data_IF_091490641292
#
_entry.id   IF_091490641292
#
_cell.length_a   1.000
_cell.length_b   1.000
_cell.length_c   1.000
_cell.angle_alpha   90.00
_cell.angle_beta   90.00
_cell.angle_gamma   90.00
#
_symmetry.space_group_name_H-M   'P 1'
#
loop_
_entity.id
_entity.type
_entity.pdbx_description
1 polymer ?
#
# COMPACT_ATOMS: atom_id res chain seq x y z
N UNK A 1 -4.81 10.53 13.51
CA UNK A 1 -5.53 11.54 12.76
C UNK A 1 -6.62 11.33 12.79
N UNK A 2 -7.05 13.14 12.95
CA UNK A 2 -8.57 13.17 12.68
C UNK A 2 -9.68 12.67 11.61
N UNK A 3 -10.74 12.29 12.12
CA UNK A 3 -11.85 11.02 11.24
C UNK A 3 -11.59 12.30 10.12
N UNK A 4 -11.89 13.67 10.39
CA UNK A 4 -12.33 14.36 8.49
C UNK A 4 -10.77 14.30 7.55
N UNK A 5 -9.49 13.85 8.02
CA UNK A 5 -8.10 14.28 7.73
C UNK A 5 -8.30 12.88 7.31
N UNK A 6 -9.12 12.02 7.71
CA UNK A 6 -9.03 9.99 7.26
C UNK A 6 -9.82 10.41 6.02
N UNK A 7 -11.21 10.96 5.79
CA UNK A 7 -11.51 11.26 5.06
C UNK A 7 -11.78 11.33 3.98
N UNK A 8 -10.56 13.28 3.87
CA UNK A 8 -10.00 13.63 3.13
C UNK A 8 -9.25 12.88 2.25
N UNK A 9 -8.24 11.87 2.70
CA UNK A 9 -7.16 11.44 1.89
C UNK A 9 -7.95 10.49 1.70
N UNK A 10 -8.58 9.30 1.81
CA UNK A 10 -9.35 8.44 1.56
C UNK A 10 -10.00 9.25 -0.33
N UNK A 11 -10.42 10.26 -0.12
CA UNK A 11 -10.84 10.49 -1.59
C UNK A 11 -9.71 11.17 -2.80
N UNK A 12 -8.46 11.58 -1.55
CA UNK A 12 -7.20 11.83 -2.57
C UNK A 12 -6.74 10.60 -3.08
N UNK A 13 -6.75 9.26 -2.30
CA UNK A 13 -5.91 7.95 -2.80
C UNK A 13 -7.12 7.23 -3.67
N UNK A 14 -6.40 6.23 -4.60
CA UNK A 14 -6.99 5.30 -4.79
C UNK A 14 -8.03 4.37 -3.65
N UNK A 15 -9.28 4.14 -3.78
CA UNK A 15 -10.00 3.14 -3.11
C UNK A 15 -9.55 1.75 -2.67
N UNK A 16 -9.61 1.86 -1.31
CA UNK A 16 -8.72 0.67 -0.36
C UNK A 16 -7.55 1.04 -0.59
N UNK A 17 -7.18 1.73 -1.06
CA UNK A 17 -5.15 1.83 -0.93
C UNK A 17 -4.77 1.91 0.73
N UNK A 18 -5.91 3.29 1.34
CA UNK A 18 -4.87 3.28 3.22
C UNK A 18 -5.95 2.11 3.54
N UNK A 19 -6.01 1.21 3.39
CA UNK A 19 -6.41 0.06 4.20
C UNK A 19 -5.43 -0.86 4.67
N UNK A 20 -4.57 -0.90 3.26
CA UNK A 20 -3.24 -1.90 3.40
C UNK A 20 -2.19 -1.26 3.73
N UNK A 21 -2.06 0.08 3.02
CA UNK A 21 -0.97 1.10 3.31
C UNK A 21 -1.13 2.03 4.21
N UNK A 22 0.35 2.94 5.48
CA UNK A 22 0.42 3.86 5.78
C UNK A 22 1.04 4.80 4.96
N UNK A 23 0.68 5.94 5.24
CA UNK A 23 1.03 7.49 4.31
C UNK A 23 2.33 7.45 5.40
N UNK A 24 3.64 7.87 4.82
CA UNK A 24 5.14 7.72 6.10
C UNK A 24 5.55 9.15 5.61
N UNK A 25 5.11 9.92 4.71
CA UNK A 25 5.79 11.20 4.55
C UNK A 25 5.27 11.12 3.16
N UNK A 26 5.21 13.11 3.18
CA UNK A 26 4.48 13.55 1.99
C UNK A 26 6.19 15.07 1.12
N UNK A 27 6.28 14.86 0.21
CA UNK A 27 7.02 15.57 -0.10
C UNK A 27 6.83 16.24 -1.37
N UNK A 28 7.06 17.66 -1.08
CA UNK A 28 6.21 18.73 -2.83
C UNK A 28 7.90 18.99 -2.84
N UNK A 29 8.00 18.98 -3.98
CA UNK A 29 9.32 19.25 -4.93
C UNK A 29 8.59 19.78 -6.52
N UNK A 30 9.00 20.49 -6.85
CA UNK A 30 9.14 20.82 -7.98
C UNK A 30 8.24 20.57 -9.32
N UNK A 31 6.68 21.28 -8.54
CA UNK A 31 5.00 21.35 -8.40
C UNK A 31 4.89 19.27 -8.88
N UNK A 32 5.45 18.74 -8.11
CA UNK A 32 5.33 17.22 -7.87
C UNK A 32 5.25 16.88 -6.59
N UNK A 33 4.26 16.18 -6.34
CA UNK A 33 3.90 15.69 -5.01
C UNK A 33 4.53 14.10 -4.70
N UNK A 34 5.42 13.81 -3.95
CA UNK A 34 6.22 12.11 -3.38
C UNK A 34 5.20 11.99 -1.90
N UNK A 35 4.69 10.86 -2.56
CA UNK A 35 3.83 10.12 -0.95
C UNK A 35 4.29 8.98 -1.09
N UNK A 36 4.79 8.76 0.67
CA UNK A 36 5.24 7.53 0.94
C UNK A 36 4.78 6.79 1.03
N UNK A 37 5.09 5.26 1.53
CA UNK A 37 3.70 4.67 1.55
C UNK A 37 4.29 2.99 2.11
N UNK A 38 4.33 3.01 3.20
CA UNK A 38 4.26 1.47 4.02
C UNK A 38 3.37 0.63 3.88
N UNK A 39 3.21 -0.56 4.06
CA UNK A 39 2.31 -2.04 3.81
C UNK A 39 2.83 -2.26 5.51
N UNK A 40 1.02 -2.02 5.88
CA UNK A 40 0.94 -2.13 7.19
C UNK A 40 0.98 -3.54 8.11
N UNK A 41 1.69 -3.52 8.82
CA UNK A 41 1.92 -4.93 9.77
C UNK A 41 0.88 -5.56 10.22
N UNK A 42 -0.40 -6.03 9.06
CA UNK A 42 -1.36 -6.54 9.28
C UNK A 42 -1.32 -8.38 8.53
N UNK A 43 -1.61 -9.00 9.10
CA UNK A 43 -1.17 -10.71 8.54
C UNK A 43 -1.88 -10.47 7.24
N UNK A 44 -1.21 -11.41 6.38
CA UNK A 44 -1.47 -11.69 4.25
C UNK A 44 -2.74 -12.57 5.09
N UNK A 45 -3.14 -12.67 4.12
CA UNK A 45 -4.48 -13.99 3.99
C UNK A 45 -4.45 -15.18 4.01
N UNK A 46 -4.44 -16.32 4.77
CA UNK A 46 -4.28 -17.66 4.84
C UNK A 46 -3.44 -17.66 6.36
N UNK A 47 -2.47 -16.39 6.66
CA UNK A 47 -2.21 -16.77 8.04
C UNK A 47 -2.19 -15.85 8.87
N UNK A 48 -3.57 -15.62 9.29
CA UNK A 48 -3.82 -15.25 10.16
C UNK A 48 -4.16 -15.66 11.71
N UNK A 49 -3.70 -17.05 11.67
CA UNK A 49 -4.08 -17.45 13.07
C UNK A 49 -2.32 -18.21 13.20
N UNK A 50 -1.31 -17.63 12.17
CA UNK A 50 -0.37 -17.94 12.88
C UNK A 50 0.90 -17.10 13.14
N UNK A 51 2.24 -17.54 13.78
CA UNK A 51 2.87 -15.88 14.79
C UNK A 51 3.85 -15.75 13.20
N UNK A 52 3.53 -14.47 13.05
CA UNK A 52 4.22 -13.58 12.36
C UNK A 52 5.41 -12.25 13.23
N UNK A 53 6.48 -12.70 12.34
CA UNK A 53 7.36 -11.13 12.67
C UNK A 53 7.79 -10.26 11.49
N UNK A 54 7.36 -9.10 11.21
CA UNK A 54 7.81 -8.00 10.31
C UNK A 54 9.24 -8.17 10.70
N UNK A 55 9.79 -8.39 9.29
CA UNK A 55 11.46 -8.21 8.33
C UNK A 55 11.61 -7.34 7.65
N UNK A 56 10.65 -6.21 8.13
CA UNK A 56 11.01 -5.21 6.91
C UNK A 56 10.38 -5.19 5.82
N UNK A 57 10.56 -4.35 4.98
CA UNK A 57 10.50 -3.94 3.62
C UNK A 57 11.34 -4.60 2.23
N UNK A 58 10.33 -5.27 1.13
CA UNK A 58 11.11 -4.75 -0.07
C UNK A 58 11.31 -3.56 -0.66
N UNK A 59 12.72 -3.46 -1.65
CA UNK A 59 13.05 -2.05 -2.46
C UNK A 59 11.45 -1.94 -2.93
N UNK A 60 11.81 -0.84 -2.10
CA UNK A 60 10.53 0.66 -2.76
C UNK A 60 9.88 0.65 -4.90
N UNK A 61 8.61 0.58 -4.49
CA UNK A 61 7.90 0.58 -6.21
C UNK A 61 7.41 1.95 -6.20
N UNK A 62 7.71 2.99 -7.38
CA UNK A 62 7.27 4.01 -7.77
C UNK A 62 5.82 3.65 -8.96
N UNK A 63 4.65 4.22 -8.80
CA UNK A 63 3.82 4.46 -9.35
C UNK A 63 3.40 6.05 -9.86
N UNK A 64 3.08 6.23 -10.77
CA UNK A 64 2.70 7.73 -11.11
C UNK A 64 0.98 7.56 -10.74
N UNK A 65 0.36 8.57 -10.21
CA UNK A 65 -1.13 8.66 -9.74
C UNK A 65 -1.63 10.22 -10.16
N UNK A 66 -2.94 9.96 -10.60
CA UNK A 66 -3.70 11.01 -11.40
C UNK A 66 -3.31 12.03 -10.61
N UNK A 67 -2.96 13.52 -11.44
CA UNK A 67 -2.52 14.88 -10.46
C UNK A 67 -3.44 15.59 -10.20
N UNK A 68 -2.96 15.71 -8.81
CA UNK A 68 -3.91 16.37 -7.71
C UNK A 68 -3.74 18.12 -8.01
N UNK A 69 -4.53 18.52 -8.03
CA UNK A 69 -4.63 19.94 -8.42
C UNK A 69 -3.15 20.73 -9.14
N UNK A 70 -3.24 19.78 -10.49
CA UNK A 70 -1.85 20.17 -11.39
C UNK A 70 -0.93 19.63 -11.08
N UNK A 71 -0.30 19.35 -9.75
CA UNK A 71 0.38 18.51 -9.45
C UNK A 71 0.72 17.53 -9.90
N UNK A 72 2.12 16.52 -10.25
CA UNK A 72 1.94 15.59 -10.71
C UNK A 72 2.44 14.42 -9.45
N UNK A 73 1.70 13.19 -9.14
CA UNK A 73 2.02 12.97 -8.00
C UNK A 73 2.53 11.16 -8.26
N UNK A 74 3.74 10.90 -7.60
CA UNK A 74 4.24 9.91 -7.46
C UNK A 74 4.35 8.50 -6.11
N UNK A 75 3.49 7.57 -6.23
CA UNK A 75 3.50 6.75 -4.94
C UNK A 75 4.94 6.28 -4.75
N UNK A 76 5.39 6.35 -3.50
CA UNK A 76 6.38 5.45 -3.08
C UNK A 76 6.13 4.31 -2.05
N UNK A 77 6.08 2.86 -2.27
CA UNK A 77 5.60 1.74 -1.74
C UNK A 77 6.58 1.08 -1.56
N UNK A 78 6.38 0.83 -0.32
CA UNK A 78 7.28 -0.17 0.52
C UNK A 78 6.41 -1.54 0.86
N UNK A 79 6.50 -2.58 0.45
CA UNK A 79 5.33 -3.59 0.61
C UNK A 79 6.48 -4.56 1.75
N UNK A 80 5.55 -4.97 2.38
CA UNK A 80 5.99 -5.72 4.13
C UNK A 80 6.61 -7.02 3.74
N UNK A 81 7.77 -7.69 4.42
CA UNK A 81 7.37 -8.83 4.60
C UNK A 81 7.47 -9.39 5.87
N UNK A 82 7.27 -10.46 5.71
CA UNK A 82 6.96 -11.21 6.99
C UNK A 82 7.67 -12.43 7.17
N UNK A 83 7.95 -13.02 8.50
CA UNK A 83 9.18 -14.41 9.13
C UNK A 83 7.74 -15.17 9.48
N UNK A 84 7.51 -16.38 8.60
CA UNK A 84 6.69 -17.07 9.75
C UNK A 84 7.20 -17.77 10.70
N UNK A 85 7.07 -17.88 11.76
CA UNK A 85 8.14 -18.71 13.07
C UNK A 85 8.29 -20.02 12.92
N UNK A 86 7.34 -20.32 12.78
CA UNK A 86 7.03 -21.60 12.61
C UNK A 86 7.90 -22.64 11.58
N UNK A 87 8.02 -22.22 10.47
CA UNK A 87 8.74 -22.62 9.10
C UNK A 87 10.20 -21.53 8.89
N UNK A 88 10.22 -21.16 9.59
CA UNK A 88 11.12 -19.97 9.39
C UNK A 88 11.09 -19.16 7.66
N UNK A 89 10.04 -19.10 7.03
CA UNK A 89 9.89 -18.56 5.80
C UNK A 89 9.60 -17.13 5.80
N UNK A 90 10.49 -16.60 4.63
CA UNK A 90 10.42 -15.30 4.32
C UNK A 90 8.62 -14.96 3.56
N UNK A 91 7.58 -14.50 3.85
CA UNK A 91 6.05 -14.49 3.00
C UNK A 91 6.25 -12.63 2.62
N UNK A 92 5.44 -12.46 1.64
CA UNK A 92 4.77 -11.05 1.20
C UNK A 92 3.39 -11.33 1.00
N UNK A 93 2.73 -10.53 1.02
CA UNK A 93 1.23 -10.40 1.04
C UNK A 93 0.79 -10.87 -0.81
N UNK A 94 -0.16 -11.69 -0.87
CA UNK A 94 -0.50 -12.22 -1.82
C UNK A 94 -1.81 -11.50 -2.40
N UNK A 95 -1.06 -10.62 -3.48
CA UNK A 95 -2.46 -9.17 -3.76
C UNK A 95 -3.58 -10.19 -4.47
N UNK A 96 -2.79 -11.13 -5.23
CA UNK A 96 -4.20 -11.55 -6.10
C UNK A 96 -5.65 -12.32 -5.36
N UNK A 97 -5.08 -12.90 -3.81
CA UNK A 97 -5.98 -13.31 -2.97
C UNK A 97 -6.56 -11.82 -2.76
N UNK A 98 -6.32 -10.93 -2.30
CA UNK A 98 -6.83 -9.37 -1.78
C UNK A 98 -7.67 -9.11 -3.05
N UNK A 99 -7.20 -8.87 -4.46
CA UNK A 99 -8.02 -8.80 -5.95
C UNK A 99 -9.40 -9.76 -5.82
N UNK A 100 -9.09 -10.83 -5.29
CA UNK A 100 -10.76 -11.65 -5.32
C UNK A 100 -11.33 -11.54 -3.87
N UNK A 101 -11.19 -10.56 -2.64
CA UNK A 101 -11.61 -11.13 -1.04
C UNK A 101 -11.94 -9.65 -1.64
N UNK A 102 -11.36 -8.78 -1.40
CA UNK A 102 -11.96 -6.77 -2.13
C UNK A 102 -12.76 -6.79 -2.65
N UNK A 103 -13.91 -6.44 -2.78
CA UNK A 103 -15.09 -5.70 -4.00
C UNK A 103 -13.91 -4.94 -5.00
N UNK A 104 -13.13 -5.32 -5.72
CA UNK A 104 -12.25 -4.46 -6.01
C UNK A 104 -12.83 -3.52 -6.90
N UNK A 105 -12.39 -1.95 -6.71
CA UNK A 105 -12.82 -1.35 -7.64
C UNK A 105 -11.41 -0.78 -8.68
N UNK A 106 -12.43 -0.65 -10.30
CA UNK A 106 -11.19 -0.58 -11.22
C UNK A 106 -9.95 0.33 -10.75
N UNK A 107 -10.29 1.23 -10.11
CA UNK A 107 -9.01 2.15 -9.39
C UNK A 107 -7.83 1.46 -8.82
N UNK A 108 -8.42 0.38 -7.52
CA UNK A 108 -7.35 -0.45 -6.64
C UNK A 108 -6.87 -1.18 -7.99
N UNK A 109 -7.59 -2.13 -8.79
CA UNK A 109 -7.30 -2.90 -9.61
C UNK A 109 -5.75 -2.77 -10.55
N UNK A 110 -6.20 -1.01 -11.28
CA UNK A 110 -4.88 -0.12 -11.80
C UNK A 110 -3.90 -0.09 -11.29
N UNK A 111 -3.86 0.23 -9.64
CA UNK A 111 -2.66 0.83 -8.80
C UNK A 111 -1.95 -0.04 -8.64
N UNK A 112 -2.69 -1.31 -8.30
CA UNK A 112 -2.14 -3.42 -8.43
C UNK A 112 -1.25 -3.23 -9.36
N UNK A 113 -1.84 -3.20 -10.32
CA UNK A 113 -0.81 -3.68 -11.65
C UNK A 113 0.06 -2.40 -11.97
N UNK A 114 -0.35 -1.22 -11.33
CA UNK A 114 1.18 -0.19 -11.17
C UNK A 114 2.27 -0.82 -10.99
N UNK A 115 1.65 -1.63 -9.12
CA UNK A 115 3.15 -2.22 -8.47
C UNK A 115 3.62 -3.68 -9.47
N UNK A 116 2.72 -4.27 -10.01
CA UNK A 116 2.72 -5.85 -10.46
C UNK A 116 2.65 -6.12 -11.56
N UNK A 117 2.82 -5.21 -12.85
CA UNK A 117 2.73 -5.92 -14.08
C UNK A 117 4.00 -5.05 -14.15
#
# INVERSE_FOLDING_TARGET
>A
MQDAERKLLTLLMPEGLLDYFDIMEVVQKDKGLQIHLDEKNIAPSGYESVQLESKGFMPPSEIKDFPIRGQKVTLHIRRRRWLVLESGKIITRDWNLVRQGARMTTEFGLFLKGIFG
#
